data_IF_629112379434
#
_entry.id   IF_629112379434
#
_cell.length_a   1.000
_cell.length_b   1.000
_cell.length_c   1.000
_cell.angle_alpha   90.00
_cell.angle_beta   90.00
_cell.angle_gamma   90.00
#
_symmetry.space_group_name_H-M   'P 1'
#
loop_
_entity.id
_entity.type
_entity.pdbx_description
1 polymer ?
#
# COMPACT_ATOMS: atom_id res chain seq x y z
N UNK A 1 9.10 0.16 -21.54
CA UNK A 1 8.05 -0.36 -20.91
C UNK A 1 7.59 0.07 -19.95
N UNK A 2 6.75 0.26 -19.16
CA UNK A 2 5.95 1.11 -18.54
C UNK A 2 7.08 0.64 -16.81
N UNK A 3 7.19 1.95 -16.40
CA UNK A 3 8.10 1.70 -15.01
C UNK A 3 7.32 2.26 -13.87
N UNK A 4 6.68 0.87 -13.30
CA UNK A 4 6.07 1.61 -12.01
C UNK A 4 7.18 1.82 -11.14
N UNK A 5 8.40 1.72 -11.02
CA UNK A 5 9.50 2.31 -9.68
C UNK A 5 9.62 4.23 -9.85
N UNK A 6 9.25 4.49 -10.75
CA UNK A 6 8.79 5.90 -10.97
C UNK A 6 7.54 6.50 -10.63
N UNK A 7 6.53 6.02 -9.80
CA UNK A 7 5.17 6.11 -9.11
C UNK A 7 5.66 6.89 -7.92
N UNK A 8 5.50 8.28 -7.77
CA UNK A 8 5.70 8.75 -6.59
C UNK A 8 4.68 8.54 -5.19
N UNK A 9 5.10 8.27 -4.08
CA UNK A 9 4.89 8.69 -2.86
C UNK A 9 4.54 9.55 -1.99
N UNK A 10 3.03 9.77 -1.19
CA UNK A 10 2.91 10.78 -0.29
C UNK A 10 2.56 9.70 0.51
N UNK A 11 3.36 9.39 2.08
CA UNK A 11 3.44 8.95 3.23
C UNK A 11 2.49 9.36 4.44
N UNK A 12 1.65 8.96 5.25
CA UNK A 12 0.84 8.96 6.27
C UNK A 12 0.30 10.71 5.82
N UNK A 13 -0.47 10.67 4.94
CA UNK A 13 -1.30 11.66 4.60
C UNK A 13 -2.38 11.81 5.59
N UNK A 14 -1.85 12.18 7.05
CA UNK A 14 -2.72 11.77 7.99
C UNK A 14 -3.87 13.21 8.91
N UNK A 15 -3.60 14.15 7.60
CA UNK A 15 -4.08 15.64 8.37
C UNK A 15 -4.13 16.45 7.01
N UNK A 16 -5.01 17.19 7.30
CA UNK A 16 -5.30 18.53 6.33
C UNK A 16 -4.22 19.38 5.83
N UNK A 17 -3.41 19.71 6.14
CA UNK A 17 -2.20 20.88 6.24
C UNK A 17 -1.61 19.82 5.12
N UNK A 18 -1.09 18.61 5.71
CA UNK A 18 -0.66 17.66 4.81
C UNK A 18 -1.10 17.42 3.48
N UNK A 19 -2.37 16.95 3.30
CA UNK A 19 -3.48 16.40 2.45
C UNK A 19 -2.97 17.61 1.72
N UNK A 20 -3.57 19.26 1.66
CA UNK A 20 -3.68 20.50 0.79
C UNK A 20 -2.17 20.23 0.09
N UNK A 21 -0.73 20.36 1.00
CA UNK A 21 0.75 19.98 0.50
C UNK A 21 0.67 19.48 -0.61
N UNK A 22 0.55 17.96 -0.05
CA UNK A 22 0.84 16.70 -1.57
C UNK A 22 -0.21 16.91 -2.36
N UNK A 23 -1.56 17.45 -2.11
CA UNK A 23 -2.57 17.79 -3.48
C UNK A 23 -1.55 19.10 -4.54
N UNK A 24 -0.98 19.86 -3.63
CA UNK A 24 -0.42 20.92 -4.71
C UNK A 24 1.17 20.38 -4.93
N UNK A 25 1.55 19.67 -4.57
CA UNK A 25 2.50 18.84 -5.61
C UNK A 25 2.61 17.77 -6.65
N UNK A 26 3.74 17.37 -6.74
CA UNK A 26 4.37 16.25 -8.09
C UNK A 26 4.18 14.60 -7.54
N UNK A 27 3.65 14.50 -6.83
CA UNK A 27 3.50 12.92 -5.89
C UNK A 27 2.61 12.08 -6.74
N UNK A 28 2.72 11.05 -6.76
CA UNK A 28 1.30 10.24 -8.06
C UNK A 28 0.25 9.43 -7.01
N UNK A 29 0.61 9.10 -5.72
CA UNK A 29 -0.21 8.03 -5.06
C UNK A 29 -0.09 8.75 -3.72
N UNK A 30 -1.39 9.08 -2.73
CA UNK A 30 -1.20 9.40 -1.75
C UNK A 30 -1.63 8.31 -0.96
N UNK A 31 -0.47 8.06 0.38
CA UNK A 31 -1.54 6.73 1.46
C UNK A 31 -1.67 7.48 2.66
N UNK A 32 -2.41 6.83 3.14
CA UNK A 32 -3.24 6.88 4.27
C UNK A 32 -3.34 6.13 5.38
N UNK A 33 -3.50 6.42 6.87
CA UNK A 33 -3.77 5.69 7.47
C UNK A 33 -5.16 5.55 7.89
N UNK A 34 -5.59 4.50 7.90
CA UNK A 34 -7.32 4.55 8.46
C UNK A 34 -7.29 3.83 9.64
N UNK A 35 -7.60 4.69 10.84
CA UNK A 35 -8.53 4.19 11.90
C UNK A 35 -9.84 4.20 12.43
N UNK A 36 -10.25 3.53 13.15
CA UNK A 36 -11.09 4.68 14.10
C UNK A 36 -11.23 5.30 15.13
N UNK A 37 -11.50 6.52 15.04
CA UNK A 37 -10.91 7.84 15.79
C UNK A 37 -12.06 9.04 16.19
N UNK A 38 -12.34 9.95 16.59
CA UNK A 38 -12.24 10.92 16.28
C UNK A 38 -12.36 12.34 15.80
N UNK A 39 -13.06 12.81 14.98
CA UNK A 39 -12.66 14.20 14.47
C UNK A 39 -12.43 15.13 15.63
N UNK A 40 -11.08 15.86 15.41
CA UNK A 40 -10.69 16.97 16.32
C UNK A 40 -11.44 18.25 16.81
N UNK A 41 -11.97 18.61 17.89
CA UNK A 41 -13.13 19.85 17.74
C UNK A 41 -14.58 19.16 17.84
N UNK A 42 -15.07 17.84 17.14
CA UNK A 42 -16.55 17.58 17.32
C UNK A 42 -16.67 16.54 17.85
N UNK A 43 -18.26 16.87 18.88
CA UNK A 43 -18.93 15.60 19.61
C UNK A 43 -19.18 14.43 18.62
N UNK A 44 -19.20 13.17 18.88
CA UNK A 44 -20.11 12.25 17.60
C UNK A 44 -19.48 11.01 18.17
N UNK A 45 -20.17 9.68 17.68
CA UNK A 45 -19.88 8.54 17.51
C UNK A 45 -18.15 8.05 17.00
N UNK A 46 -17.43 7.57 17.02
CA UNK A 46 -16.21 7.60 16.36
C UNK A 46 -16.17 6.94 15.00
N UNK A 47 -15.78 7.44 14.16
CA UNK A 47 -15.83 6.92 12.42
C UNK A 47 -14.10 7.22 12.16
N UNK A 48 -14.15 6.49 10.43
CA UNK A 48 -13.06 6.45 9.95
C UNK A 48 -12.75 7.71 9.90
N UNK A 49 -11.35 7.96 10.19
CA UNK A 49 -10.20 8.85 10.57
C UNK A 49 -8.87 8.44 9.89
N UNK A 50 -8.26 9.49 9.32
CA UNK A 50 -7.09 9.66 8.29
C UNK A 50 -6.12 9.63 9.68
N UNK A 51 -5.22 8.43 10.33
CA UNK A 51 -4.68 8.49 11.52
C UNK A 51 -3.60 7.96 11.49
N UNK A 52 -2.62 7.40 11.96
CA UNK A 52 -1.71 6.30 12.53
C UNK A 52 -1.65 5.89 14.20
N UNK A 53 -1.59 4.36 14.23
CA UNK A 53 -1.73 4.57 15.76
C UNK A 53 -0.18 4.87 16.65
N UNK A 54 -0.65 5.31 17.55
CA UNK A 54 -1.62 5.19 18.56
C UNK A 54 -2.46 6.23 18.35
N UNK A 55 -2.62 7.13 17.65
CA UNK A 55 -3.50 8.54 17.29
C UNK A 55 -5.49 8.01 17.21
N UNK A 56 -6.41 8.48 18.16
CA UNK A 56 -7.16 8.51 17.80
C UNK A 56 -8.17 9.54 17.31
N UNK A 57 -7.59 10.94 17.19
CA UNK A 57 -8.03 11.47 17.30
C UNK A 57 -7.13 12.21 15.32
N UNK A 58 -8.02 13.18 14.44
CA UNK A 58 -7.68 13.32 13.37
C UNK A 58 -8.54 14.91 13.28
N UNK A 59 -7.69 15.65 12.71
CA UNK A 59 -8.66 16.82 11.97
C UNK A 59 -9.27 15.81 10.38
N UNK A 60 -8.96 15.51 10.09
CA UNK A 60 -9.35 14.71 8.41
C UNK A 60 -9.69 13.23 9.09
N UNK A 61 -11.19 13.25 8.56
CA UNK A 61 -11.64 12.04 8.46
C UNK A 61 -12.00 11.70 6.71
N UNK A 62 -11.93 10.05 6.68
CA UNK A 62 -11.81 9.46 5.56
C UNK A 62 -12.57 10.17 4.38
N UNK A 63 -13.79 10.13 4.72
CA UNK A 63 -14.70 11.05 3.54
C UNK A 63 -14.28 12.45 3.64
N UNK A 64 -13.48 13.11 4.17
CA UNK A 64 -13.15 14.16 3.68
C UNK A 64 -12.01 14.17 3.09
N UNK A 65 -10.89 13.42 3.30
CA UNK A 65 -9.94 12.73 2.28
C UNK A 65 -10.02 12.45 1.03
N UNK A 66 -11.28 11.46 0.96
CA UNK A 66 -11.63 11.00 -0.24
C UNK A 66 -12.07 12.31 -1.12
N UNK A 67 -12.87 13.00 -1.08
CA UNK A 67 -13.71 14.30 -1.17
C UNK A 67 -12.61 15.14 -1.78
N UNK A 68 -11.72 15.52 -1.10
CA UNK A 68 -10.49 16.42 -1.13
C UNK A 68 -10.13 15.87 -2.22
N UNK A 69 -9.59 14.34 -2.41
CA UNK A 69 -8.69 14.14 -3.80
C UNK A 69 -9.36 14.20 -5.18
N UNK A 70 -11.18 13.94 -4.88
CA UNK A 70 -11.67 13.62 -5.91
C UNK A 70 -12.07 14.90 -6.51
N UNK A 71 -12.31 16.83 -5.63
CA UNK A 71 -12.68 17.84 -5.81
C UNK A 71 -11.02 18.06 -7.10
N UNK A 72 -9.83 17.54 -6.52
CA UNK A 72 -8.55 17.79 -6.73
C UNK A 72 -8.89 17.15 -8.13
N UNK A 73 -9.08 16.28 -8.06
CA UNK A 73 -9.07 15.20 -9.55
C UNK A 73 -9.81 15.54 -10.29
N UNK A 74 -10.93 16.45 -10.36
CA UNK A 74 -12.02 16.95 -11.20
C UNK A 74 -11.58 18.21 -11.95
N UNK A 75 -10.55 18.67 -11.79
CA UNK A 75 -10.13 19.90 -12.13
C UNK A 75 -8.57 19.85 -12.56
N UNK A 76 -7.70 18.50 -12.58
CA UNK A 76 -6.15 18.61 -13.10
C UNK A 76 -6.17 17.51 -13.80
N UNK A 77 -5.24 18.13 -14.27
CA UNK A 77 -4.98 16.84 -15.80
C UNK A 77 -4.11 15.70 -15.10
N UNK A 78 -3.30 16.33 -13.93
CA UNK A 78 -2.44 15.31 -13.52
C UNK A 78 -3.07 14.62 -11.70
N UNK A 79 -3.92 13.40 -11.87
CA UNK A 79 -4.57 13.14 -10.77
C UNK A 79 -4.33 12.18 -10.29
N UNK A 80 -4.10 12.39 -8.85
CA UNK A 80 -3.80 11.44 -7.89
C UNK A 80 -4.25 10.33 -7.75
N UNK A 81 -3.29 8.97 -7.32
CA UNK A 81 -4.29 7.91 -7.13
C UNK A 81 -4.38 7.93 -5.45
N UNK A 82 -4.80 7.12 -4.49
CA UNK A 82 -5.07 6.91 -3.05
C UNK A 82 -4.75 5.36 -2.72
N UNK A 83 -3.96 5.04 -1.46
CA UNK A 83 -3.74 4.15 -1.06
C UNK A 83 -4.31 4.20 0.69
N UNK A 84 -5.44 3.52 0.88
CA UNK A 84 -5.91 3.41 2.54
C UNK A 84 -5.28 2.08 3.00
N UNK A 85 -4.90 2.37 4.23
CA UNK A 85 -3.91 1.79 4.66
C UNK A 85 -4.65 1.34 5.96
N UNK A 86 -5.73 0.54 5.83
CA UNK A 86 -6.82 -0.18 7.20
C UNK A 86 -5.73 -1.05 8.16
N UNK A 87 -6.09 0.10 9.15
CA UNK A 87 -5.09 -0.52 10.78
C UNK A 87 -6.06 -1.55 11.62
N UNK A 88 -7.38 -1.56 11.10
CA UNK A 88 -8.21 -2.63 11.93
C UNK A 88 -9.50 -3.01 11.00
N UNK A 89 -9.61 -3.97 11.03
CA UNK A 89 -10.94 -4.52 10.43
C UNK A 89 -11.93 -3.87 10.47
N UNK A 90 -12.41 -3.02 11.61
CA UNK A 90 -13.34 -2.57 12.27
C UNK A 90 -13.52 -0.92 11.40
N UNK A 91 -12.72 -0.78 11.34
CA UNK A 91 -11.93 0.24 10.64
C UNK A 91 -12.67 0.35 8.67
N UNK A 92 -12.19 -0.53 8.37
CA UNK A 92 -12.71 -1.13 7.19
C UNK A 92 -13.90 -1.37 7.02
N UNK A 93 -14.48 -2.13 8.11
CA UNK A 93 -16.26 -1.83 7.77
C UNK A 93 -17.09 -0.81 8.08
N UNK A 94 -16.50 0.16 8.76
CA UNK A 94 -16.93 1.23 8.73
C UNK A 94 -16.67 2.16 7.75
N UNK A 95 -15.86 1.80 6.78
CA UNK A 95 -15.63 2.43 5.85
C UNK A 95 -16.58 2.25 4.60
N UNK A 96 -16.88 1.20 4.11
CA UNK A 96 -17.60 0.50 3.39
C UNK A 96 -18.41 1.45 2.54
N UNK A 97 -19.45 1.69 2.95
CA UNK A 97 -20.31 3.45 2.67
C UNK A 97 -19.62 4.45 2.18
N UNK A 98 -18.48 4.97 2.88
CA UNK A 98 -17.63 5.50 2.57
C UNK A 98 -16.61 5.77 1.02
N UNK A 99 -16.13 4.53 0.95
CA UNK A 99 -15.39 4.07 0.00
C UNK A 99 -16.18 3.47 -1.47
N UNK A 100 -17.59 3.14 -1.17
CA UNK A 100 -18.56 2.46 -2.24
C UNK A 100 -18.47 3.91 -3.53
N UNK A 101 -18.44 4.91 -3.14
CA UNK A 101 -18.43 5.97 -4.51
C UNK A 101 -17.47 6.16 -5.26
N UNK A 102 -16.26 5.75 -4.84
CA UNK A 102 -15.28 6.08 -5.17
C UNK A 102 -14.95 4.65 -5.94
N UNK A 103 -15.30 3.40 -5.94
CA UNK A 103 -15.38 2.12 -6.70
C UNK A 103 -15.57 2.07 -7.90
N UNK A 104 -16.65 3.48 -8.22
CA UNK A 104 -17.43 3.02 -9.55
C UNK A 104 -16.92 3.60 -10.61
N UNK A 105 -17.33 3.08 -11.65
CA UNK A 105 -16.58 3.61 -13.25
C UNK A 105 -16.67 5.12 -13.23
N UNK A 106 -17.22 5.47 -12.85
CA UNK A 106 -16.57 6.86 -13.16
C UNK A 106 -15.86 7.91 -12.56
N UNK A 107 -15.38 7.18 -11.35
CA UNK A 107 -13.65 7.47 -10.63
C UNK A 107 -12.51 7.02 -11.04
N UNK A 108 -11.75 7.66 -11.66
CA UNK A 108 -10.74 7.51 -13.25
C UNK A 108 -9.23 6.92 -12.12
N UNK A 109 -9.44 7.69 -11.07
CA UNK A 109 -7.88 8.08 -10.34
C UNK A 109 -8.01 5.85 -9.62
N UNK A 110 -6.54 5.71 -9.73
CA UNK A 110 -6.59 4.44 -8.89
C UNK A 110 -6.85 4.44 -7.36
N UNK A 111 -7.81 3.46 -6.83
CA UNK A 111 -7.83 3.25 -5.53
C UNK A 111 -7.40 2.41 -4.73
N UNK A 112 -6.75 1.84 -4.19
CA UNK A 112 -6.17 0.43 -3.52
C UNK A 112 -6.39 1.16 -1.90
N UNK A 113 -6.90 -0.50 -1.53
CA UNK A 113 -7.78 -0.78 -0.48
C UNK A 113 -6.17 -2.08 0.28
N UNK A 114 -5.21 -1.33 1.26
CA UNK A 114 -4.35 -1.60 1.72
C UNK A 114 -4.28 -2.32 3.38
N UNK A 115 -3.84 -3.45 3.53
CA UNK A 115 -3.89 -4.17 4.93
C UNK A 115 -2.47 -5.18 4.91
N UNK A 116 -2.24 -5.21 6.53
CA UNK A 116 -1.37 -6.53 6.61
C UNK A 116 -2.15 -7.18 7.11
N UNK A 117 -2.77 -8.41 6.58
CA UNK A 117 -3.74 -9.42 6.74
C UNK A 117 -3.24 -10.72 7.07
N UNK A 118 -1.78 -11.11 7.20
CA UNK A 118 -1.15 -12.20 7.66
C UNK A 118 0.30 -11.72 8.52
N UNK A 119 0.34 -12.42 9.08
CA UNK A 119 1.49 -12.31 10.26
C UNK A 119 2.93 -12.30 9.38
N UNK A 120 3.68 -11.10 9.56
CA UNK A 120 4.82 -11.36 9.00
C UNK A 120 6.45 -11.59 9.85
N UNK A 121 7.31 -11.67 8.68
CA UNK A 121 8.72 -11.94 9.74
C UNK A 121 9.13 -11.39 10.90
N UNK A 122 10.44 -12.37 11.59
CA UNK A 122 10.42 -11.43 12.96
C UNK A 122 9.80 -11.25 13.89
N UNK A 123 8.69 -12.70 14.07
CA UNK A 123 7.39 -12.33 15.23
C UNK A 123 7.06 -11.29 15.18
N UNK A 124 6.74 -10.58 14.59
CA UNK A 124 5.61 -9.58 14.36
C UNK A 124 4.78 -9.35 15.43
N UNK A 125 4.73 -8.47 16.38
CA UNK A 125 3.35 -8.42 17.81
C UNK A 125 1.91 -7.99 17.01
N UNK A 126 2.41 -7.07 16.34
CA UNK A 126 1.08 -6.19 15.61
C UNK A 126 0.22 -7.53 15.14
N UNK A 127 -1.09 -6.87 15.56
CA UNK A 127 -2.36 -8.17 15.20
C UNK A 127 -2.81 -7.65 13.77
N UNK A 128 -2.50 -8.68 13.10
CA UNK A 128 -2.98 -8.25 11.49
C UNK A 128 -4.27 -7.99 11.25
N UNK A 129 -5.25 -7.39 10.17
CA UNK A 129 -6.51 -7.31 10.18
C UNK A 129 -7.47 -8.26 9.70
N UNK A 130 -7.98 -8.64 10.17
CA UNK A 130 -8.91 -10.16 9.59
C UNK A 130 -9.07 -10.51 8.30
N UNK A 131 -8.19 -11.44 7.63
CA UNK A 131 -7.81 -11.59 6.52
C UNK A 131 -9.45 -11.85 5.59
N UNK A 132 -10.15 -12.82 6.12
CA UNK A 132 -11.49 -13.27 5.76
C UNK A 132 -12.72 -12.25 5.69
N UNK A 133 -12.73 -11.14 6.44
CA UNK A 133 -13.21 -10.17 6.58
C UNK A 133 -12.93 -9.24 5.70
N UNK A 134 -11.58 -8.62 5.99
CA UNK A 134 -11.25 -7.94 4.96
C UNK A 134 -11.25 -8.48 3.17
N UNK A 135 -10.83 -9.62 3.00
CA UNK A 135 -11.17 -10.11 1.51
C UNK A 135 -12.74 -10.03 0.97
N UNK A 136 -13.61 -10.91 2.12
CA UNK A 136 -14.84 -10.61 1.92
C UNK A 136 -15.79 -9.01 1.28
N UNK A 137 -14.94 -8.08 2.19
CA UNK A 137 -15.33 -6.80 1.98
C UNK A 137 -14.97 -5.97 0.46
N UNK A 138 -13.73 -6.19 0.27
CA UNK A 138 -13.23 -5.61 -0.75
C UNK A 138 -13.58 -6.65 -2.28
N UNK A 139 -14.09 -7.53 -1.59
CA UNK A 139 -14.43 -8.01 -2.75
C UNK A 139 -16.08 -7.18 -3.76
N UNK A 140 -16.32 -6.29 -2.87
CA UNK A 140 -17.72 -4.99 -2.82
C UNK A 140 -16.98 -4.06 -4.01
N UNK A 141 -15.64 -4.07 -3.83
CA UNK A 141 -14.88 -2.70 -5.10
C UNK A 141 -14.00 -3.55 -5.52
N UNK A 142 -14.80 -4.30 -6.84
CA UNK A 142 -13.74 -5.07 -7.89
C UNK A 142 -12.65 -4.21 -8.40
N UNK A 143 -12.82 -2.96 -8.48
CA UNK A 143 -12.00 -2.10 -9.09
C UNK A 143 -10.63 -1.39 -8.58
N UNK A 144 -11.13 -1.58 -7.32
CA UNK A 144 -10.03 -1.61 -6.29
C UNK A 144 -8.65 -2.19 -6.65
N UNK A 145 -7.26 -1.71 -6.16
CA UNK A 145 -6.51 -2.76 -6.08
C UNK A 145 -6.28 -3.13 -4.62
N UNK A 146 -6.33 -4.35 -4.51
CA UNK A 146 -5.93 -4.65 -3.01
C UNK A 146 -4.04 -4.87 -3.14
N UNK A 147 -3.77 -4.51 -1.62
CA UNK A 147 -2.30 -4.11 -1.39
C UNK A 147 -1.91 -5.15 -0.21
N UNK A 148 -2.26 -6.37 -0.25
CA UNK A 148 -2.28 -7.21 0.82
C UNK A 148 -0.70 -7.70 1.65
N UNK A 149 -0.48 -7.30 2.61
CA UNK A 149 0.81 -7.48 3.03
C UNK A 149 0.93 -8.40 4.29
N UNK A 150 1.77 -8.08 4.81
CA UNK A 150 2.02 -9.29 6.52
C UNK A 150 2.87 -8.25 7.66
N UNK A 151 2.09 -8.13 8.20
CA UNK A 151 2.77 -7.26 9.73
C UNK A 151 4.30 -7.67 9.83
N UNK A 152 4.89 -6.44 9.96
CA UNK A 152 6.41 -6.41 10.70
C UNK A 152 7.06 -5.83 10.83
N UNK A 153 7.91 -6.71 11.58
CA UNK A 153 9.01 -6.02 12.78
C UNK A 153 10.20 -5.97 12.77
N UNK A 154 10.66 -5.07 11.88
CA UNK A 154 11.99 -4.80 11.45
C UNK A 154 12.58 -3.08 11.84
N UNK A 155 13.82 -3.04 11.89
CA UNK A 155 14.31 -1.85 12.07
C UNK A 155 14.81 -1.32 13.57
N UNK A 156 15.38 -0.32 13.31
CA UNK A 156 16.12 0.12 15.03
C UNK A 156 17.42 -1.13 14.98
N UNK A 157 17.05 -2.06 16.22
CA UNK A 157 18.48 -3.42 16.09
C UNK A 157 17.85 -4.33 15.56
N UNK A 158 17.01 -4.71 14.42
CA UNK A 158 16.46 -5.53 13.96
C UNK A 158 17.09 -5.17 12.75
N UNK A 159 17.93 -5.86 12.14
CA UNK A 159 18.85 -5.45 10.90
C UNK A 159 18.36 -7.08 10.30
N UNK A 160 18.02 -8.07 10.29
CA UNK A 160 18.38 -9.45 9.57
C UNK A 160 16.63 -9.93 9.67
N UNK A 161 16.37 -10.37 8.71
CA UNK A 161 15.12 -11.29 8.34
C UNK A 161 14.74 -11.31 6.88
N UNK A 162 13.81 -12.50 6.47
CA UNK A 162 13.31 -12.88 5.13
C UNK A 162 11.82 -13.42 5.40
N UNK A 163 11.23 -13.17 4.26
CA UNK A 163 9.98 -13.87 4.20
C UNK A 163 10.21 -15.65 3.88
N UNK A 164 8.85 -16.29 4.56
CA UNK A 164 9.17 -17.36 4.96
C UNK A 164 8.68 -18.18 3.58
N UNK A 165 9.10 -19.27 3.09
CA UNK A 165 7.85 -20.52 2.13
C UNK A 165 6.35 -20.56 3.08
N UNK A 166 6.48 -20.82 3.84
CA UNK A 166 5.23 -20.43 4.50
C UNK A 166 4.26 -19.83 5.08
N UNK A 167 4.96 -18.20 5.00
CA UNK A 167 4.54 -17.21 4.70
C UNK A 167 3.59 -16.77 3.71
N UNK A 168 3.98 -17.17 2.42
CA UNK A 168 4.11 -17.00 1.17
C UNK A 168 3.02 -17.97 0.44
N UNK A 169 3.54 -19.52 1.36
CA UNK A 169 2.50 -20.34 1.08
C UNK A 169 1.12 -19.65 1.97
N UNK A 170 0.74 -19.16 2.89
CA UNK A 170 0.02 -19.19 3.69
C UNK A 170 -1.32 -17.79 2.99
N UNK A 171 -0.07 -16.77 1.89
CA UNK A 171 -0.63 -15.41 1.67
C UNK A 171 -1.50 -15.98 -0.06
N UNK A 172 -0.99 -17.33 -0.67
CA UNK A 172 -1.17 -18.12 -1.62
C UNK A 172 -2.54 -18.94 -1.45
N UNK A 173 -2.76 -19.20 -0.17
CA UNK A 173 -4.17 -19.67 -0.03
C UNK A 173 -5.10 -19.19 0.01
N UNK A 174 -4.50 -18.12 1.14
CA UNK A 174 -5.88 -17.10 0.79
C UNK A 174 -6.28 -16.59 -0.16
N UNK A 175 -5.83 -16.14 -1.01
CA UNK A 175 -6.07 -15.53 -2.27
C UNK A 175 -6.91 -16.59 -3.32
N UNK A 176 -6.37 -17.81 -3.36
CA UNK A 176 -6.92 -18.92 -4.34
C UNK A 176 -8.17 -19.90 -3.43
N UNK A 177 -8.60 -19.31 -2.04
CA UNK A 177 -9.93 -19.98 -1.63
C UNK A 177 -11.05 -19.05 -1.40
N UNK A 178 -10.13 -17.71 -1.11
CA UNK A 178 -11.48 -16.34 -1.75
C UNK A 178 -12.00 -15.90 -3.28
N UNK A 179 -11.04 -16.44 -4.08
CA UNK A 179 -11.44 -16.70 -5.24
C UNK A 179 -11.17 -14.86 -5.64
N UNK A 180 -9.65 -14.27 -5.15
CA UNK A 180 -9.63 -12.76 -5.40
C UNK A 180 -9.70 -12.91 -6.89
N UNK A 181 -10.16 -11.75 -7.54
CA UNK A 181 -10.33 -11.89 -9.03
C UNK A 181 -9.60 -10.07 -9.64
N UNK A 182 -9.39 -9.48 -8.42
CA UNK A 182 -9.06 -7.92 -8.33
C UNK A 182 -7.16 -7.55 -9.07
N UNK A 183 -6.90 -6.90 -9.17
CA UNK A 183 -5.59 -6.73 -9.42
C UNK A 183 -4.80 -6.52 -7.82
N UNK A 184 -3.75 -7.43 -7.67
CA UNK A 184 -3.05 -6.73 -6.54
C UNK A 184 -1.51 -7.04 -6.74
N UNK A 185 -1.21 -6.16 -5.27
CA UNK A 185 -0.06 -6.19 -4.90
C UNK A 185 0.32 -6.44 -3.77
N UNK A 186 1.93 -7.00 -3.46
CA UNK A 186 2.54 -7.35 -2.09
C UNK A 186 3.18 -6.37 -2.02
N UNK A 187 2.69 -5.48 -0.71
CA UNK A 187 3.62 -4.79 -0.38
C UNK A 187 5.04 -5.49 0.85
N UNK A 188 6.07 -4.94 0.41
CA UNK A 188 6.74 -6.28 0.99
C UNK A 188 8.23 -5.35 1.37
N UNK A 189 8.44 -5.32 3.29
CA UNK A 189 9.56 -4.32 3.58
C UNK A 189 10.57 -4.34 2.79
N UNK A 190 11.66 -3.46 2.37
CA UNK A 190 12.71 -3.64 1.53
C UNK A 190 14.11 -4.35 1.88
N UNK A 191 14.29 -4.32 3.68
CA UNK A 191 15.42 -5.20 4.48
C UNK A 191 14.82 -6.63 4.78
N UNK A 192 13.41 -7.41 4.80
CA UNK A 192 13.77 -8.51 4.33
C UNK A 192 13.06 -8.66 2.64
N UNK A 193 12.54 -8.22 2.04
CA UNK A 193 12.90 -8.04 0.81
C UNK A 193 14.01 -8.55 0.44
N UNK A 194 14.90 -7.57 0.31
CA UNK A 194 16.42 -8.13 0.02
C UNK A 194 17.01 -9.59 0.27
N UNK A 195 16.23 -10.38 1.22
CA UNK A 195 16.78 -11.69 1.42
C UNK A 195 16.03 -12.49 0.62
N UNK A 196 14.74 -12.26 0.42
CA UNK A 196 13.43 -12.87 0.40
C UNK A 196 13.23 -13.38 -1.14
N UNK A 197 14.79 -13.37 -2.07
CA UNK A 197 14.36 -13.36 -3.15
C UNK A 197 13.24 -14.40 -3.98
N UNK A 198 13.77 -15.80 -3.65
CA UNK A 198 13.17 -17.07 -4.31
C UNK A 198 11.64 -17.18 -3.60
N UNK A 199 11.21 -17.00 -2.94
CA UNK A 199 9.87 -17.08 -2.02
C UNK A 199 9.10 -16.25 -2.50
N UNK A 200 9.78 -14.81 -3.02
CA UNK A 200 8.72 -13.70 -3.43
C UNK A 200 8.84 -14.02 -5.12
N UNK A 201 9.64 -14.00 -5.82
CA UNK A 201 9.62 -15.12 -7.30
C UNK A 201 8.47 -15.89 -6.93
N UNK A 202 8.56 -16.98 -6.27
CA UNK A 202 7.40 -17.63 -6.59
C UNK A 202 6.07 -17.37 -6.11
N UNK A 203 6.23 -16.18 -4.84
CA UNK A 203 4.67 -15.68 -5.18
C UNK A 203 3.99 -15.00 -6.52
N UNK A 204 5.13 -14.36 -7.16
CA UNK A 204 4.46 -13.41 -8.48
C UNK A 204 4.25 -14.22 -9.13
N UNK A 205 4.78 -15.53 -9.90
CA UNK A 205 4.81 -16.03 -10.81
C UNK A 205 3.19 -16.92 -10.23
N UNK A 206 2.92 -17.59 -8.91
CA UNK A 206 1.63 -17.94 -8.70
C UNK A 206 0.54 -17.58 -8.68
N UNK A 207 0.93 -15.96 -8.58
CA UNK A 207 -0.31 -15.25 -8.95
C UNK A 207 -0.09 -14.47 -10.55
N UNK A 208 0.29 -14.63 -11.24
CA UNK A 208 0.42 -13.87 -12.77
C UNK A 208 -1.38 -13.61 -13.33
N UNK A 209 -2.24 -14.63 -12.69
CA UNK A 209 -3.40 -14.14 -12.99
C UNK A 209 -4.21 -12.75 -12.88
N UNK A 210 -3.42 -12.74 -11.67
CA UNK A 210 -3.74 -11.28 -10.77
C UNK A 210 -3.61 -10.49 -11.21
N UNK A 211 -2.84 -10.18 -12.36
CA UNK A 211 -1.79 -8.98 -13.06
C UNK A 211 -1.33 -8.47 -11.27
N UNK A 212 -0.70 -9.74 -10.82
CA UNK A 212 0.21 -8.91 -9.85
C UNK A 212 1.47 -8.21 -9.83
N UNK A 213 1.79 -7.48 -9.06
CA UNK A 213 2.94 -6.67 -8.66
C UNK A 213 3.56 -6.79 -7.02
N UNK A 214 4.52 -6.10 -7.03
CA UNK A 214 5.22 -6.40 -5.55
C UNK A 214 5.38 -4.28 -5.74
N UNK A 215 4.87 -4.05 -4.24
CA UNK A 215 5.30 -2.97 -3.65
C UNK A 215 6.37 -2.62 -2.88
N UNK A 216 7.86 -2.64 -3.07
CA UNK A 216 8.79 -2.55 -2.02
C UNK A 216 8.84 -1.34 -1.39
N UNK A 217 8.67 -1.33 -0.04
CA UNK A 217 8.26 -0.25 1.21
C UNK A 217 9.50 -0.28 1.84
N UNK A 218 9.97 0.88 2.57
CA UNK A 218 10.76 1.18 3.71
C UNK A 218 10.28 1.85 4.58
N UNK A 219 10.93 1.84 5.50
CA UNK A 219 11.12 2.81 6.69
C UNK A 219 12.63 3.64 7.07
N UNK A 220 12.42 4.82 7.28
CA UNK A 220 14.09 5.94 7.22
C UNK A 220 14.43 4.90 8.13
N UNK A 221 16.06 4.70 7.98
CA UNK A 221 16.76 4.30 8.82
C UNK A 221 17.01 1.98 8.96
N UNK A 222 15.76 1.76 8.12
CA UNK A 222 16.12 0.13 7.88
C UNK A 222 17.04 -0.15 7.14
N UNK A 223 17.81 -1.36 7.85
CA UNK A 223 18.99 -1.39 7.19
C UNK A 223 18.31 -2.23 5.94
N UNK A 224 19.25 -2.03 4.97
CA UNK A 224 18.91 -2.99 3.69
C UNK A 224 20.08 -3.42 2.68
N UNK A 225 20.08 -4.52 2.17
CA UNK A 225 21.07 -4.82 1.41
C UNK A 225 20.84 -4.43 0.14
N UNK A 226 21.48 -3.48 -0.19
CA UNK A 226 21.01 -3.04 -1.59
C UNK A 226 21.05 -3.30 -2.57
N UNK A 227 22.49 -4.60 -3.19
CA UNK A 227 22.62 -4.99 -4.33
C UNK A 227 21.80 -6.27 -4.18
N UNK A 228 21.33 -6.98 -3.06
CA UNK A 228 20.03 -8.03 -3.06
C UNK A 228 18.90 -7.46 -3.53
N UNK A 229 18.95 -6.48 -2.73
CA UNK A 229 17.29 -5.75 -3.16
C UNK A 229 16.86 -5.15 -4.89
N UNK A 230 18.11 -4.77 -5.32
CA UNK A 230 18.31 -4.27 -6.37
C UNK A 230 17.68 -5.63 -7.18
N UNK A 231 19.04 -6.26 -7.12
CA UNK A 231 19.02 -7.55 -8.24
C UNK A 231 17.49 -8.58 -7.82
N UNK A 232 16.82 -8.00 -6.92
CA UNK A 232 15.27 -8.65 -6.81
C UNK A 232 14.43 -7.67 -7.63
N UNK A 233 14.59 -6.41 -7.53
CA UNK A 233 13.41 -5.92 -8.38
C UNK A 233 13.75 -5.53 -9.96
N UNK A 234 15.09 -6.28 -10.17
CA UNK A 234 15.41 -6.17 -11.58
C UNK A 234 15.09 -7.41 -11.80
N UNK A 235 14.62 -8.46 -11.44
CA UNK A 235 14.58 -9.81 -11.63
C UNK A 235 12.80 -9.96 -11.52
N UNK A 236 12.29 -9.30 -10.69
CA UNK A 236 11.14 -8.95 -11.18
C UNK A 236 10.15 -8.08 -12.53
N UNK A 237 10.85 -6.72 -12.63
CA UNK A 237 10.85 -5.90 -13.53
C UNK A 237 10.42 -4.83 -13.02
N UNK A 238 10.74 -3.69 -13.77
CA UNK A 238 9.88 -2.46 -13.51
C UNK A 238 9.14 -1.91 -13.85
N UNK A 239 8.44 -3.12 -14.35
CA UNK A 239 6.43 -3.20 -15.03
C UNK A 239 6.05 -3.40 -14.08
N UNK A 240 6.30 -4.22 -13.04
CA UNK A 240 5.59 -5.05 -12.23
C UNK A 240 6.21 -4.78 -10.47
N UNK A 241 6.95 -3.52 -10.13
CA UNK A 241 7.65 -3.12 -9.21
C UNK A 241 7.03 -1.93 -8.68
N UNK A 242 6.54 -1.33 -7.60
CA UNK A 242 6.35 0.19 -7.59
C UNK A 242 7.38 -0.07 -5.99
N UNK A 243 7.86 1.35 -5.83
CA UNK A 243 8.98 1.76 -5.45
C UNK A 243 8.44 2.91 -3.97
N UNK A 244 8.30 2.57 -2.64
CA UNK A 244 8.07 3.01 -1.79
C UNK A 244 8.82 3.48 -0.78
N UNK A 245 9.90 3.98 -0.94
CA UNK A 245 11.01 4.15 -0.10
C UNK A 245 11.85 5.28 -0.02
N UNK A 246 12.35 5.26 1.23
CA UNK A 246 12.81 6.76 1.22
C UNK A 246 13.99 7.04 0.49
N UNK A 247 14.15 8.71 0.18
CA UNK A 247 15.10 9.04 -1.06
C UNK A 247 16.29 8.49 -1.14
N UNK A 248 17.18 8.64 -0.05
CA UNK A 248 18.52 7.94 0.11
C UNK A 248 18.73 6.30 -0.28
N UNK A 249 17.67 5.76 0.11
CA UNK A 249 17.61 4.17 -0.42
C UNK A 249 17.22 4.35 -1.74
N UNK A 250 16.38 4.90 -2.26
CA UNK A 250 16.00 5.12 -3.54
C UNK A 250 17.02 5.70 -4.83
N UNK A 251 18.20 6.57 -3.89
CA UNK A 251 19.16 6.87 -5.14
C UNK A 251 20.24 6.27 -5.30
N UNK A 252 20.33 5.08 -3.71
CA UNK A 252 21.52 4.16 -3.49
C UNK A 252 21.16 2.51 -4.97
N UNK A 253 19.67 2.63 -4.70
CA UNK A 253 19.43 1.24 -5.98
C UNK A 253 19.83 1.41 -7.43
N UNK A 254 20.00 2.57 -7.55
CA UNK A 254 20.72 2.70 -8.95
C UNK A 254 19.73 2.00 -10.42
N UNK A 255 18.55 2.33 -10.05
CA UNK A 255 17.52 1.82 -11.22
C UNK A 255 17.56 2.63 -12.43
N UNK A 256 17.19 1.48 -13.81
CA UNK A 256 17.36 2.42 -15.32
C UNK A 256 16.10 2.81 -15.05
N UNK A 257 16.74 4.51 -15.84
CA UNK A 257 15.89 5.62 -16.17
C UNK A 257 14.73 5.65 -16.53
N UNK A 258 13.58 5.67 -16.32
CA UNK A 258 12.74 5.64 -17.20
C UNK A 258 12.52 5.84 -19.07
N UNK A 259 12.52 4.55 -19.55
CA UNK A 259 12.70 4.60 -21.42
C UNK A 259 12.10 6.14 -21.72
N UNK A 260 13.14 6.87 -22.73
CA UNK A 260 12.99 8.03 -23.05
C UNK A 260 12.70 7.58 -24.47
N UNK A 261 11.95 6.32 -24.85
CA UNK A 261 10.90 5.89 -26.08
C UNK A 261 10.01 5.55 -25.65
N UNK A 262 9.20 6.13 -24.67
CA UNK A 262 7.31 5.79 -24.67
C UNK A 262 7.17 7.27 -25.32
N UNK A 263 7.66 7.66 -26.68
CA UNK A 263 6.94 8.74 -27.44
C UNK A 263 6.51 7.93 -28.54
N UNK A 264 4.74 7.44 -28.69
CA UNK A 264 4.10 7.80 -29.90
C UNK A 264 3.17 6.75 -29.06
#
# INVERSE_FOLDING_TARGET
MRNLTTVTWAHAVNNKTYLEAVLASEVSMLEADVVMGQLSGKDGPPLPIMAHPPATTSDLSLADFLTGVLQYNNVNAKQKGVKLDFKSIEAFEKSQEVISPFSKPEVTFPLWLNADILPGPIKATTKPVDPVKFLELASKHPRAVLSIGWTTKYGGNITEGEYSREQIGAMLRLVNEHHVNQTVTFPVRAGLASNSQPVLLDLLRETTSLNSSMTVWSSEGDNVEVDRLRALILTVGLERTYLDVPHELAAKLHLPPPDAKAKN
#
